data_IF_430323015407
#
_entry.id   IF_430323015407
#
_cell.length_a   1.000
_cell.length_b   1.000
_cell.length_c   1.000
_cell.angle_alpha   90.00
_cell.angle_beta   90.00
_cell.angle_gamma   90.00
#
_symmetry.space_group_name_H-M   'P 1'
#
loop_
_entity.id
_entity.type
_entity.pdbx_description
1 polymer ?
#
# COMPACT_ATOMS: atom_id res chain seq x y z
N UNK A 1 4.23 5.93 12.34
CA UNK A 1 3.71 7.06 12.08
C UNK A 1 2.16 6.76 11.80
N UNK A 2 1.72 5.27 10.95
CA UNK A 2 0.59 5.30 10.56
C UNK A 2 -0.58 5.36 12.13
N UNK A 3 -0.41 4.80 13.36
CA UNK A 3 -1.14 4.91 14.78
C UNK A 3 -1.78 6.46 15.02
N UNK A 4 -0.25 7.16 14.76
CA UNK A 4 -0.63 9.06 15.18
C UNK A 4 -1.37 9.53 14.34
N UNK A 5 -1.64 8.98 12.54
CA UNK A 5 -1.97 9.51 11.60
C UNK A 5 -3.72 8.77 11.96
N UNK A 6 -4.10 7.88 11.85
CA UNK A 6 -5.29 7.15 12.39
C UNK A 6 -5.96 7.89 13.63
N UNK A 7 -5.24 8.42 14.34
CA UNK A 7 -6.26 9.40 15.15
C UNK A 7 -6.58 10.75 14.98
N UNK A 8 -6.33 10.93 13.60
CA UNK A 8 -7.16 12.18 12.66
C UNK A 8 -7.87 11.67 11.73
N UNK A 9 -8.02 10.80 11.28
CA UNK A 9 -8.80 9.96 10.02
C UNK A 9 -10.29 9.97 10.85
N UNK A 10 -11.19 10.28 9.94
CA UNK A 10 -12.66 10.01 10.04
C UNK A 10 -12.94 9.25 8.95
N UNK A 11 -13.90 8.19 9.33
CA UNK A 11 -14.16 7.44 8.48
C UNK A 11 -15.45 7.61 7.30
N UNK A 12 -16.35 8.66 7.93
CA UNK A 12 -17.70 9.36 7.12
C UNK A 12 -17.21 9.81 6.14
N UNK A 13 -15.97 10.21 5.82
CA UNK A 13 -15.22 11.16 4.91
C UNK A 13 -13.93 10.69 3.92
N UNK A 14 -13.87 9.47 4.74
CA UNK A 14 -12.69 8.61 4.37
C UNK A 14 -11.25 10.43 4.12
N UNK A 15 -11.35 10.71 5.12
CA UNK A 15 -10.43 12.24 5.30
C UNK A 15 -9.68 12.17 6.58
N UNK A 16 -8.31 12.63 6.95
CA UNK A 16 -7.55 12.79 7.95
C UNK A 16 -7.91 14.54 7.95
N UNK A 17 -8.44 14.81 9.39
CA UNK A 17 -9.10 15.94 9.81
C UNK A 17 -8.01 16.73 10.60
N UNK A 18 -6.85 17.56 10.26
CA UNK A 18 -6.03 18.30 10.79
C UNK A 18 -6.61 19.40 10.78
N UNK A 19 -6.16 20.52 12.00
CA UNK A 19 -6.55 21.47 12.88
C UNK A 19 -7.55 22.69 11.94
N UNK A 20 -6.77 22.89 10.50
CA UNK A 20 -7.46 23.50 9.08
C UNK A 20 -7.75 22.87 8.08
N UNK A 21 -7.90 21.71 8.00
CA UNK A 21 -7.59 21.28 6.27
C UNK A 21 -7.81 19.73 6.95
N UNK A 22 -8.56 19.31 5.40
CA UNK A 22 -9.14 17.87 4.87
C UNK A 22 -7.83 17.23 4.23
N UNK A 23 -7.31 16.48 4.57
CA UNK A 23 -6.46 15.80 3.21
C UNK A 23 -6.75 14.31 3.47
N UNK A 24 -6.22 13.17 2.27
CA UNK A 24 -6.62 12.20 1.64
C UNK A 24 -5.98 11.68 0.79
N UNK A 25 -5.01 10.57 0.76
CA UNK A 25 -4.81 9.76 -0.44
C UNK A 25 -5.75 10.05 -1.72
N UNK A 26 -5.49 10.25 -2.70
CA UNK A 26 -6.07 10.37 -3.91
C UNK A 26 -5.89 9.25 -5.06
N UNK A 27 -6.34 9.21 -5.83
CA UNK A 27 -5.79 8.18 -6.89
C UNK A 27 -4.60 8.83 -8.20
N UNK A 28 -4.26 10.09 -7.83
CA UNK A 28 -3.20 10.55 -8.46
C UNK A 28 -2.71 9.90 -7.67
N UNK A 29 -2.29 10.27 -6.32
CA UNK A 29 -1.24 9.87 -5.00
C UNK A 29 -1.05 8.51 -5.96
N UNK A 30 -1.94 7.03 -5.77
CA UNK A 30 -1.75 5.86 -6.13
C UNK A 30 -0.86 6.14 -7.75
N UNK A 31 -1.49 6.66 -8.45
CA UNK A 31 -0.85 6.62 -9.80
C UNK A 31 1.03 6.92 -9.70
N UNK A 32 0.88 8.14 -9.02
CA UNK A 32 2.34 8.73 -8.79
C UNK A 32 3.10 8.15 -8.10
N UNK A 33 2.57 7.13 -7.26
CA UNK A 33 3.57 5.92 -5.74
C UNK A 33 3.60 4.88 -7.06
N UNK A 34 2.43 4.75 -7.78
CA UNK A 34 2.52 2.72 -8.36
C UNK A 34 3.11 3.03 -9.42
N UNK A 35 2.92 4.03 -9.93
CA UNK A 35 3.21 4.14 -11.53
C UNK A 35 1.31 3.45 -12.46
N UNK A 36 0.72 2.90 -11.46
CA UNK A 36 -0.82 2.72 -11.71
C UNK A 36 -1.47 3.64 -12.58
N UNK A 37 -1.75 3.44 -13.94
CA UNK A 37 -2.95 4.49 -14.41
C UNK A 37 -4.41 5.05 -13.71
N UNK A 38 -4.59 5.61 -13.29
CA UNK A 38 -5.52 6.85 -12.92
C UNK A 38 -6.79 6.16 -13.49
N UNK A 39 -6.72 6.04 -14.21
CA UNK A 39 -8.16 5.33 -15.40
C UNK A 39 -7.87 4.14 -15.43
N UNK A 40 -9.38 3.42 -15.91
CA UNK A 40 -9.65 2.43 -15.60
C UNK A 40 -11.20 1.67 -15.66
N UNK A 41 -11.62 0.47 -16.43
CA UNK A 41 -13.03 -0.09 -16.27
C UNK A 41 -13.00 -0.53 -14.77
N UNK A 42 -14.80 -0.78 -14.27
CA UNK A 42 -14.52 -1.46 -13.29
C UNK A 42 -14.25 -2.93 -13.22
N UNK A 43 -13.40 -3.17 -12.04
CA UNK A 43 -12.95 -4.69 -12.24
C UNK A 43 -14.27 -5.69 -12.16
N UNK A 44 -14.39 -6.77 -13.18
CA UNK A 44 -15.61 -7.80 -12.90
C UNK A 44 -14.79 -9.17 -12.92
N UNK A 45 -14.55 -10.19 -11.75
CA UNK A 45 -14.37 -11.00 -11.53
C UNK A 45 -14.90 -11.70 -12.57
N UNK A 46 -15.97 -11.81 -12.98
CA UNK A 46 -16.81 -12.76 -14.05
C UNK A 46 -16.41 -13.08 -15.88
N UNK A 47 -15.21 -11.67 -16.16
CA UNK A 47 -14.90 -11.37 -17.16
C UNK A 47 -13.15 -12.40 -17.06
N UNK A 48 -12.67 -12.98 -15.99
CA UNK A 48 -11.42 -14.20 -15.97
C UNK A 48 -12.03 -15.05 -16.90
N UNK A 49 -10.94 -15.44 -17.79
CA UNK A 49 -11.32 -16.76 -18.68
C UNK A 49 -11.26 -17.88 -17.61
N UNK A 50 -11.62 -19.29 -18.19
CA UNK A 50 -11.46 -20.02 -17.52
C UNK A 50 -10.67 -21.26 -18.34
N UNK A 51 -9.63 -20.73 -19.14
CA UNK A 51 -8.91 -21.44 -19.92
C UNK A 51 -7.57 -22.04 -19.10
N UNK A 52 -7.19 -21.00 -18.04
CA UNK A 52 -6.04 -21.52 -17.24
C UNK A 52 -6.68 -22.11 -15.74
N UNK A 53 -6.61 -23.21 -15.55
CA UNK A 53 -6.61 -24.04 -14.05
C UNK A 53 -5.31 -24.57 -13.17
N UNK A 54 -5.37 -24.15 -11.62
CA UNK A 54 -4.40 -24.35 -11.09
C UNK A 54 -4.91 -25.04 -9.82
N UNK A 55 -3.84 -25.60 -8.99
CA UNK A 55 -4.22 -27.01 -7.87
C UNK A 55 -4.55 -25.87 -6.47
N UNK A 56 -5.06 -25.13 -5.95
CA UNK A 56 -5.13 -24.34 -5.01
C UNK A 56 -5.62 -25.38 -3.69
N UNK A 57 -4.92 -26.51 -3.59
CA UNK A 57 -5.09 -27.21 -2.07
C UNK A 57 -4.23 -26.83 -1.12
N UNK A 58 -3.05 -26.37 -1.38
CA UNK A 58 -1.73 -25.70 -0.57
C UNK A 58 -1.32 -24.14 -0.45
N UNK A 59 -2.43 -23.49 0.46
CA UNK A 59 -2.38 -21.90 0.42
C UNK A 59 -2.08 -21.73 1.19
N UNK A 60 -1.18 -21.63 2.59
CA UNK A 60 0.14 -20.94 3.36
C UNK A 60 0.93 -20.69 2.34
N UNK A 61 1.21 -19.33 2.76
CA UNK A 61 2.50 -18.69 1.60
C UNK A 61 3.46 -19.59 1.00
N UNK A 62 4.27 -19.83 2.52
CA UNK A 62 5.02 -20.72 2.32
C UNK A 62 5.13 -22.04 1.67
N UNK A 63 3.63 -22.56 1.95
CA UNK A 63 3.42 -23.92 0.50
C UNK A 63 3.18 -23.64 -0.27
N UNK A 64 2.71 -22.51 -0.52
CA UNK A 64 1.89 -22.09 -1.93
C UNK A 64 3.54 -22.09 -2.90
N UNK A 65 4.11 -20.68 -2.05
CA UNK A 65 5.46 -20.88 -3.06
C UNK A 65 6.23 -22.35 -3.48
N UNK A 66 6.76 -22.85 -2.36
CA UNK A 66 7.15 -24.09 -2.81
C UNK A 66 6.23 -25.19 -3.93
N UNK A 67 4.61 -25.16 -3.74
CA UNK A 67 4.27 -25.51 -4.96
C UNK A 67 3.89 -25.37 -6.01
N UNK A 68 3.82 -24.32 -6.40
CA UNK A 68 3.93 -23.74 -7.56
C UNK A 68 5.29 -23.08 -8.23
N UNK A 69 6.40 -23.10 -7.97
CA UNK A 69 7.40 -22.70 -7.64
C UNK A 69 7.96 -23.71 -9.23
N UNK A 70 8.14 -23.54 -10.40
CA UNK A 70 8.89 -24.20 -11.63
C UNK A 70 10.51 -24.73 -10.91
N UNK A 71 10.94 -25.78 -11.86
CA UNK A 71 12.81 -25.76 -12.03
C UNK A 71 12.99 -24.63 -12.55
N UNK A 72 14.30 -24.32 -11.67
CA UNK A 72 15.35 -23.08 -12.00
C UNK A 72 15.68 -23.52 -13.40
N UNK A 73 15.53 -21.92 -14.26
CA UNK A 73 16.29 -22.18 -15.75
C UNK A 73 14.82 -22.88 -16.42
N UNK A 74 13.87 -23.21 -16.25
CA UNK A 74 12.81 -23.15 -17.39
C UNK A 74 11.82 -21.99 -17.51
N UNK A 75 11.37 -21.69 -18.48
CA UNK A 75 10.39 -20.89 -18.90
C UNK A 75 9.32 -20.64 -17.96
N UNK A 76 8.73 -19.82 -17.58
CA UNK A 76 7.64 -19.00 -17.04
C UNK A 76 6.38 -19.43 -17.61
N UNK A 77 5.86 -20.83 -17.13
CA UNK A 77 4.53 -21.13 -17.47
C UNK A 77 3.20 -19.98 -17.28
N UNK A 78 1.92 -20.02 -17.98
CA UNK A 78 0.88 -19.05 -17.44
C UNK A 78 0.93 -19.88 -16.20
N UNK A 79 0.72 -21.03 -15.63
CA UNK A 79 0.25 -21.06 -14.35
C UNK A 79 1.02 -20.48 -12.98
N UNK A 80 2.01 -20.53 -13.44
CA UNK A 80 3.08 -20.05 -12.64
C UNK A 80 3.35 -18.52 -12.44
N UNK A 81 2.94 -17.82 -13.70
CA UNK A 81 2.50 -16.47 -13.70
C UNK A 81 1.14 -16.28 -13.05
N UNK A 82 0.41 -16.80 -13.36
CA UNK A 82 -1.19 -16.42 -12.18
C UNK A 82 -0.71 -17.16 -10.90
N UNK A 83 -0.58 -17.70 -10.42
CA UNK A 83 -0.07 -18.26 -8.95
C UNK A 83 0.77 -17.03 -8.93
N UNK A 84 1.94 -17.28 -8.72
CA UNK A 84 2.65 -15.65 -8.69
C UNK A 84 1.71 -14.41 -9.01
N UNK A 85 1.27 -14.51 -9.49
CA UNK A 85 0.43 -12.59 -9.83
C UNK A 85 -0.80 -12.52 -8.25
N UNK A 86 -1.62 -14.24 -8.30
CA UNK A 86 -2.06 -14.71 -7.00
C UNK A 86 -1.62 -13.80 -5.96
N UNK A 87 -0.22 -14.84 -5.26
CA UNK A 87 0.37 -14.48 -4.11
C UNK A 87 0.59 -12.83 -3.97
N UNK A 88 1.16 -12.61 -4.76
CA UNK A 88 1.59 -11.03 -5.39
C UNK A 88 0.34 -10.11 -4.83
N UNK A 89 -0.82 -10.31 -5.27
CA UNK A 89 -1.74 -9.48 -4.75
C UNK A 89 -2.38 -9.78 -3.52
N UNK A 90 -2.14 -11.15 -3.04
CA UNK A 90 -2.92 -11.21 -1.57
C UNK A 90 -1.68 -10.82 -0.56
N UNK A 91 -0.55 -11.00 -0.55
CA UNK A 91 0.40 -10.57 -0.07
C UNK A 91 1.18 -9.29 -0.11
N UNK A 92 1.14 -9.09 -1.31
CA UNK A 92 2.00 -7.89 -1.28
C UNK A 92 1.34 -6.27 -1.48
N UNK A 93 0.12 -6.67 -2.27
CA UNK A 93 -0.66 -5.45 -2.61
C UNK A 93 -2.17 -5.20 -1.77
N UNK A 94 -2.89 -5.99 -1.52
CA UNK A 94 -3.87 -6.25 -0.60
C UNK A 94 -4.03 -6.90 0.58
N UNK A 95 -2.32 -6.84 0.67
CA UNK A 95 -2.26 -7.11 2.10
C UNK A 95 -3.13 -8.12 3.06
N UNK A 96 -3.43 -8.97 2.80
CA UNK A 96 -4.57 -10.14 3.05
C UNK A 96 -4.48 -10.18 4.64
N UNK A 97 -5.90 -10.34 5.36
CA UNK A 97 -5.13 -10.77 7.04
C UNK A 97 -4.99 -12.13 7.58
N UNK A 98 -5.23 -13.22 6.36
CA UNK A 98 -5.30 -14.13 6.07
C UNK A 98 -3.47 -14.77 5.96
N UNK A 99 -2.92 -15.64 6.53
CA UNK A 99 -1.44 -16.59 6.16
C UNK A 99 -1.62 -17.45 5.20
N UNK A 100 -3.07 -17.43 4.14
CA UNK A 100 -3.03 -17.59 3.08
C UNK A 100 -2.84 -16.85 2.01
N UNK A 101 -2.31 -16.96 0.43
CA UNK A 101 -3.15 -16.81 -0.71
C UNK A 101 -4.81 -17.38 -0.57
N UNK A 102 -5.19 -15.79 -1.33
CA UNK A 102 -6.58 -15.28 -1.00
C UNK A 102 -7.45 -15.55 -2.43
N UNK A 103 -8.10 -16.94 -2.37
CA UNK A 103 -8.70 -17.66 -3.67
C UNK A 103 -9.76 -16.47 -4.43
N UNK A 104 -9.75 -15.27 -3.79
CA UNK A 104 -10.94 -14.15 -4.22
C UNK A 104 -9.93 -13.29 -5.46
N UNK A 105 -8.71 -13.47 -5.67
CA UNK A 105 -7.46 -12.87 -6.17
C UNK A 105 -7.70 -13.35 -7.64
N UNK A 106 -8.02 -14.84 -7.35
CA UNK A 106 -7.43 -15.73 -8.71
C UNK A 106 -8.25 -14.85 -10.20
N UNK A 107 -9.40 -14.56 -10.01
CA UNK A 107 -9.87 -13.92 -10.97
C UNK A 107 -9.10 -12.71 -11.70
N UNK A 108 -8.88 -12.30 -11.07
CA UNK A 108 -7.81 -10.81 -10.76
C UNK A 108 -6.78 -10.85 -11.35
N UNK A 109 -5.85 -11.97 -10.90
CA UNK A 109 -4.52 -12.40 -11.18
C UNK A 109 -5.01 -12.64 -13.04
N UNK A 110 -5.65 -13.95 -13.15
CA UNK A 110 -6.03 -13.95 -14.78
C UNK A 110 -6.15 -12.59 -15.62
N UNK A 111 -7.13 -11.92 -15.29
CA UNK A 111 -7.18 -10.80 -15.90
C UNK A 111 -5.73 -9.77 -16.22
N UNK A 112 -5.19 -9.82 -15.52
CA UNK A 112 -3.80 -9.28 -15.06
C UNK A 112 -2.71 -9.82 -16.03
N UNK A 113 -2.81 -11.20 -16.03
CA UNK A 113 -2.19 -12.23 -16.92
C UNK A 113 -2.47 -12.13 -18.13
N UNK A 114 -3.85 -12.21 -18.41
CA UNK A 114 -4.53 -11.70 -19.82
C UNK A 114 -4.05 -10.24 -20.95
N UNK A 115 -3.96 -9.76 -19.58
CA UNK A 115 -3.48 -7.86 -20.10
C UNK A 115 -4.58 -7.36 -20.37
N UNK A 116 -5.91 -7.41 -19.39
CA UNK A 116 -7.29 -7.01 -19.44
C UNK A 116 -6.72 -5.91 -18.35
N UNK A 117 -7.54 -4.43 -18.88
CA UNK A 117 -7.31 -3.19 -18.55
C UNK A 117 -8.26 -3.22 -17.36
N UNK A 118 -7.90 -3.05 -16.39
CA UNK A 118 -9.32 -2.91 -15.26
C UNK A 118 -8.45 -1.50 -14.17
N UNK A 119 -9.30 -0.46 -13.60
CA UNK A 119 -8.78 0.32 -12.57
C UNK A 119 -8.13 -0.39 -11.43
N UNK A 120 -7.00 -1.29 -11.56
CA UNK A 120 -6.33 -1.55 -10.43
C UNK A 120 -6.22 -0.37 -9.19
N UNK A 121 -5.70 0.70 -9.50
CA UNK A 121 -5.27 1.41 -8.55
C UNK A 121 -6.48 2.13 -7.78
N UNK A 122 -7.72 2.31 -8.56
CA UNK A 122 -9.18 2.54 -7.53
C UNK A 122 -9.20 1.54 -6.81
N UNK A 123 -9.07 0.30 -7.19
CA UNK A 123 -9.22 -0.77 -5.68
C UNK A 123 -8.28 -0.49 -4.42
N UNK A 124 -7.03 -0.57 -5.07
CA UNK A 124 -6.01 -0.15 -4.09
C UNK A 124 -6.66 0.86 -3.00
N UNK A 125 -7.39 1.86 -3.89
CA UNK A 125 -7.76 2.84 -3.22
C UNK A 125 -8.46 2.82 -2.28
N UNK A 126 -9.46 2.26 -2.72
CA UNK A 126 -10.68 1.45 -2.23
C UNK A 126 -10.50 0.69 -0.89
N UNK A 127 -9.80 -0.44 -0.86
CA UNK A 127 -9.43 -1.28 -0.16
C UNK A 127 -8.44 -0.61 0.65
N UNK A 128 -7.54 0.54 0.67
CA UNK A 128 -6.85 1.32 2.08
C UNK A 128 -7.99 2.20 2.94
N UNK A 129 -8.97 2.76 1.97
CA UNK A 129 -9.90 3.16 2.87
C UNK A 129 -10.60 2.40 3.61
N UNK A 130 -11.02 1.07 3.59
CA UNK A 130 -11.25 0.11 4.31
C UNK A 130 -10.75 -0.43 5.42
N UNK A 131 -9.62 -0.46 4.83
CA UNK A 131 -8.57 -1.10 6.19
C UNK A 131 -8.39 -0.02 7.15
N UNK A 132 -7.90 1.70 6.65
CA UNK A 132 -7.90 2.49 7.74
C UNK A 132 -8.99 2.30 8.48
N UNK A 133 -10.18 2.34 7.91
CA UNK A 133 -11.76 2.55 9.05
C UNK A 133 -12.03 1.28 10.17
N UNK A 134 -11.33 0.51 9.38
CA UNK A 134 -11.28 -1.11 10.27
C UNK A 134 -10.64 -1.14 11.29
N UNK A 135 -9.12 -0.17 11.09
CA UNK A 135 -7.92 -0.86 11.20
C UNK A 135 -8.78 0.56 13.14
N UNK A 136 -8.99 1.95 12.67
CA UNK A 136 -9.36 3.08 13.69
C UNK A 136 -10.27 2.48 14.89
N UNK A 137 -11.42 1.34 13.84
CA UNK A 137 -12.41 1.02 14.88
C UNK A 137 -12.07 -0.13 15.99
N UNK A 138 -11.19 -1.09 15.21
CA UNK A 138 -10.22 -2.15 16.25
C UNK A 138 -9.46 -1.49 17.41
N UNK A 139 -8.71 -0.09 17.02
CA UNK A 139 -8.18 0.64 17.65
C UNK A 139 -8.74 0.97 19.00
N UNK A 140 -10.22 1.58 18.82
CA UNK A 140 -10.93 1.94 19.57
C UNK A 140 -11.78 1.09 20.78
N UNK A 141 -11.64 -0.01 20.28
CA UNK A 141 -11.97 -1.55 20.60
C UNK A 141 -10.88 -2.03 21.58
N UNK A 142 -9.42 -2.02 21.31
CA UNK A 142 -8.65 -2.48 21.56
C UNK A 142 -8.83 -2.30 23.20
N UNK A 143 -8.46 -3.07 24.32
CA UNK A 143 -7.86 -3.23 25.27
C UNK A 143 -6.57 -3.50 25.36
N UNK A 144 -6.27 -3.26 26.98
CA UNK A 144 -4.89 -2.97 27.15
C UNK A 144 -4.08 -4.35 27.02
N UNK A 145 -3.05 -4.65 26.29
CA UNK A 145 -2.21 -5.91 25.80
C UNK A 145 -2.57 -6.40 24.96
N UNK A 146 -4.09 -5.97 24.31
CA UNK A 146 -4.23 -6.97 23.04
C UNK A 146 -3.67 -6.70 21.85
N UNK A 147 -3.35 -7.96 21.08
CA UNK A 147 -2.72 -7.56 19.42
C UNK A 147 -3.34 -6.75 18.92
N UNK A 148 -2.84 -5.63 17.80
CA UNK A 148 -3.17 -4.67 17.07
C UNK A 148 -3.02 -4.78 15.51
N UNK A 149 -3.29 -6.13 14.93
CA UNK A 149 -3.22 -6.12 13.63
C UNK A 149 -3.82 -5.25 12.65
N UNK A 150 -3.64 -4.87 11.53
CA UNK A 150 -3.96 -3.95 10.57
C UNK A 150 -3.48 -4.60 9.45
N UNK A 151 -4.86 -5.13 7.90
CA UNK A 151 -4.39 -5.64 7.27
C UNK A 151 -5.26 -4.54 5.77
N UNK A 152 -4.37 -5.29 4.58
CA UNK A 152 -4.90 -3.78 3.74
C UNK A 152 -3.56 -3.20 3.72
N UNK A 153 -3.42 -2.60 2.32
CA UNK A 153 -2.64 -1.37 1.50
C UNK A 153 -2.14 -0.83 2.31
N UNK A 154 -1.76 -0.24 3.46
CA UNK A 154 -1.63 0.49 4.21
C UNK A 154 0.44 0.90 3.91
N UNK A 155 0.49 -0.12 3.11
CA UNK A 155 2.11 0.16 2.73
C UNK A 155 1.65 1.68 1.78
N UNK A 156 0.66 1.73 1.32
CA UNK A 156 0.50 3.04 0.59
C UNK A 156 0.15 4.61 1.64
N UNK A 157 -0.38 4.18 2.48
CA UNK A 157 -0.52 5.18 3.70
C UNK A 157 0.85 5.54 3.97
N UNK A 158 1.41 4.63 4.36
CA UNK A 158 2.88 5.17 4.56
C UNK A 158 3.87 6.08 3.86
N UNK A 159 3.57 5.34 2.32
CA UNK A 159 4.50 5.99 1.49
C UNK A 159 3.49 7.66 0.99
N UNK A 160 2.45 7.80 1.01
CA UNK A 160 1.29 9.19 1.19
C UNK A 160 2.01 9.69 1.66
N UNK A 161 2.18 9.34 3.45
CA UNK A 161 2.27 10.10 4.48
C UNK A 161 4.08 10.62 4.83
N UNK A 162 4.99 9.55 4.58
CA UNK A 162 6.57 9.70 3.81
C UNK A 162 5.89 10.97 3.43
N UNK A 163 5.58 10.85 2.01
CA UNK A 163 5.48 12.17 0.97
C UNK A 163 5.25 13.60 1.19
N UNK A 164 3.90 13.80 2.28
CA UNK A 164 2.99 14.53 2.55
C UNK A 164 4.11 15.28 3.64
N UNK A 165 4.91 14.62 4.75
CA UNK A 165 5.11 14.99 5.81
C UNK A 165 6.70 15.14 5.68
N UNK A 166 7.26 14.80 4.44
CA UNK A 166 8.80 14.39 4.52
C UNK A 166 9.68 15.40 5.22
N UNK A 167 9.48 16.98 4.72
CA UNK A 167 10.14 17.55 5.93
C UNK A 167 10.24 17.93 7.25
N UNK A 168 8.87 18.04 7.64
CA UNK A 168 8.64 18.03 8.58
C UNK A 168 8.38 16.43 9.50
N UNK A 169 9.19 15.56 9.39
CA UNK A 169 9.85 14.05 10.29
C UNK A 169 11.32 14.31 9.63
N UNK A 170 11.55 15.14 9.13
CA UNK A 170 12.86 14.95 8.69
C UNK A 170 13.29 14.03 7.97
N UNK A 171 12.59 13.09 7.16
CA UNK A 171 13.13 11.76 6.23
C UNK A 171 14.34 12.16 5.45
N UNK A 172 15.01 11.24 5.22
CA UNK A 172 16.24 11.28 4.09
C UNK A 172 16.14 10.07 3.64
N UNK A 173 16.81 10.00 1.91
CA UNK A 173 17.19 9.10 1.48
C UNK A 173 18.36 8.71 1.92
N UNK A 174 19.05 7.18 2.31
CA UNK A 174 19.77 6.96 2.77
C UNK A 174 20.97 7.04 1.49
N UNK A 175 22.77 7.18 1.65
CA UNK A 175 23.47 7.51 0.65
C UNK A 175 23.51 6.32 -0.74
N UNK A 176 23.44 5.22 0.17
CA UNK A 176 23.02 3.67 -0.56
C UNK A 176 22.14 3.76 -1.43
N UNK A 177 21.43 4.78 -1.54
CA UNK A 177 19.65 4.26 -2.27
C UNK A 177 20.18 5.63 -3.79
N UNK A 178 21.11 6.34 -3.16
CA UNK A 178 20.97 7.95 -3.96
C UNK A 178 20.65 7.67 -5.78
N UNK A 179 21.66 6.53 -6.03
CA UNK A 179 21.52 6.53 -7.63
C UNK A 179 20.49 5.50 -8.14
N UNK A 180 19.67 4.75 -7.39
CA UNK A 180 18.36 4.14 -7.44
C UNK A 180 17.59 5.28 -7.78
N UNK A 181 17.37 6.03 -6.86
CA UNK A 181 16.21 6.99 -6.93
C UNK A 181 16.58 8.27 -7.80
N UNK A 182 17.70 8.64 -8.08
CA UNK A 182 18.11 9.52 -9.06
C UNK A 182 17.40 8.59 -10.82
N UNK A 183 17.52 6.93 -10.67
CA UNK A 183 17.15 6.72 -11.78
C UNK A 183 15.98 6.34 -12.04
N UNK A 184 15.09 6.43 -11.03
CA UNK A 184 13.51 6.32 -10.95
C UNK A 184 12.67 6.18 -12.00
N UNK A 185 11.68 5.16 -11.99
CA UNK A 185 10.84 5.70 -13.20
C UNK A 185 9.31 6.01 -12.72
N UNK A 186 9.38 5.50 -11.27
CA UNK A 186 8.28 5.35 -10.48
C UNK A 186 8.27 6.28 -9.35
N UNK A 187 7.61 7.14 -8.04
CA UNK A 187 7.82 8.02 -7.57
C UNK A 187 8.13 7.01 -6.00
N UNK A 188 7.61 5.94 -6.02
CA UNK A 188 7.53 5.18 -4.68
C UNK A 188 8.66 4.58 -4.79
N UNK A 189 9.35 4.30 -6.20
CA UNK A 189 10.90 4.11 -4.98
C UNK A 189 11.71 4.69 -4.35
N UNK A 190 11.38 6.04 -4.43
CA UNK A 190 12.24 7.21 -3.56
C UNK A 190 11.40 6.88 -2.25
N UNK A 191 9.93 6.91 -1.92
CA UNK A 191 8.82 7.49 -0.85
C UNK A 191 9.59 5.77 0.12
N UNK A 192 9.94 4.56 -0.28
CA UNK A 192 9.86 3.28 0.26
C UNK A 192 11.51 3.77 1.03
N UNK A 193 12.21 4.40 0.18
CA UNK A 193 13.88 4.53 0.94
C UNK A 193 13.63 5.94 2.39
N UNK A 194 12.56 6.62 1.83
CA UNK A 194 12.63 7.70 3.08
C UNK A 194 12.52 7.18 4.47
N UNK A 195 13.71 7.58 5.11
CA UNK A 195 13.78 6.98 6.42
C UNK A 195 14.20 7.61 7.78
N UNK A 196 13.69 7.87 8.90
CA UNK A 196 14.08 9.20 9.64
C UNK A 196 15.90 8.96 9.98
N UNK A 197 16.23 9.99 10.17
CA UNK A 197 17.87 9.87 10.56
C UNK A 197 17.85 8.76 11.91
N UNK A 198 18.85 7.51 12.16
CA UNK A 198 19.04 6.81 13.37
C UNK A 198 19.27 8.12 14.76
N UNK A 199 18.07 8.14 15.27
CA UNK A 199 17.61 8.75 16.56
C UNK A 199 17.39 8.09 17.50
N UNK A 200 18.33 6.84 18.22
CA UNK A 200 18.14 6.05 19.45
C UNK A 200 16.49 6.16 19.98
N UNK A 201 15.44 6.90 19.42
CA UNK A 201 14.30 6.73 20.39
C UNK A 201 13.29 5.69 20.12
N UNK A 202 12.38 5.10 21.21
CA UNK A 202 11.92 4.33 21.18
C UNK A 202 10.76 4.31 20.44
N UNK A 203 9.56 3.72 20.89
CA UNK A 203 7.82 3.66 19.62
C UNK A 203 7.40 4.72 20.15
N UNK A 204 7.47 4.87 21.51
CA UNK A 204 6.45 6.12 22.55
C UNK A 204 7.03 7.27 22.24
N UNK A 205 8.68 7.21 21.74
CA UNK A 205 8.84 8.62 21.96
C UNK A 205 8.44 9.00 20.57
N UNK A 206 8.51 7.93 19.21
CA UNK A 206 7.85 8.20 18.06
C UNK A 206 6.58 8.24 17.84
N UNK A 207 5.70 7.72 18.56
CA UNK A 207 4.16 7.75 18.66
C UNK A 207 4.06 9.55 18.61
N UNK A 208 4.52 9.97 19.80
CA UNK A 208 4.61 11.65 20.43
C UNK A 208 5.43 12.32 19.41
N UNK A 209 6.31 12.07 18.55
CA UNK A 209 6.83 13.08 17.25
C UNK A 209 5.90 13.32 16.84
N UNK A 210 5.01 12.12 16.06
CA UNK A 210 4.06 12.14 15.06
C UNK A 210 2.78 12.85 15.34
N UNK A 211 2.27 12.49 16.96
CA UNK A 211 1.30 13.35 17.73
C UNK A 211 1.59 14.58 17.18
N UNK A 212 2.34 15.44 17.72
CA UNK A 212 3.05 16.73 17.79
C UNK A 212 2.62 17.23 16.49
N UNK A 213 3.44 16.67 15.12
CA UNK A 213 3.22 17.27 13.96
C UNK A 213 2.13 17.66 13.75
N UNK A 214 1.25 16.17 13.54
CA UNK A 214 0.24 16.71 13.19
C UNK A 214 -1.17 17.30 13.76
N UNK A 215 -0.78 17.15 15.37
CA UNK A 215 -1.17 18.63 15.97
C UNK A 215 -1.16 19.74 15.86
N UNK A 216 0.42 20.02 15.37
CA UNK A 216 0.51 21.39 15.12
C UNK A 216 0.19 21.69 13.14
N UNK A 217 -0.15 20.84 12.60
CA UNK A 217 -0.36 20.72 11.37
C UNK A 217 -1.35 22.14 11.35
N UNK A 218 -1.44 23.17 10.75
CA UNK A 218 -2.81 24.33 10.78
C UNK A 218 -2.59 25.02 9.32
N UNK A 219 -1.52 24.61 8.20
CA UNK A 219 -2.04 25.16 7.23
C UNK A 219 -1.37 24.26 6.05
N UNK A 220 -2.24 24.18 4.99
CA UNK A 220 -1.45 23.22 3.56
C UNK A 220 -0.57 23.99 2.53
N UNK A 221 0.93 24.05 2.75
CA UNK A 221 1.83 24.28 1.65
C UNK A 221 2.25 23.51 1.07
N UNK A 222 2.79 24.03 -0.26
CA UNK A 222 2.78 23.46 -1.64
C UNK A 222 3.74 22.18 -1.41
N UNK A 223 4.53 22.04 -0.42
CA UNK A 223 5.54 20.81 -0.34
C UNK A 223 4.56 19.79 0.50
N UNK A 224 3.81 19.89 0.86
CA UNK A 224 2.71 19.11 1.38
C UNK A 224 2.05 18.36 0.25
N UNK A 225 1.79 18.61 -0.90
CA UNK A 225 1.27 18.40 -2.38
C UNK A 225 2.13 18.16 -3.16
N UNK A 226 3.05 16.94 -2.73
CA UNK A 226 4.04 16.61 -3.90
C UNK A 226 3.60 15.77 -4.73
N UNK A 227 2.25 15.63 -5.13
CA UNK A 227 1.25 15.27 -6.49
C UNK A 227 0.68 15.89 -7.03
N UNK A 228 1.06 17.02 -6.82
CA UNK A 228 -0.03 18.16 -7.67
C UNK A 228 0.50 18.15 -9.25
N UNK A 229 1.94 18.15 -9.45
CA UNK A 229 2.51 18.23 -10.54
C UNK A 229 3.36 16.82 -10.65
N UNK A 230 3.14 15.96 -11.60
CA UNK A 230 3.72 14.77 -11.68
C UNK A 230 4.68 15.03 -12.97
N UNK A 231 5.90 15.43 -11.43
CA UNK A 231 7.56 15.32 -12.10
C UNK A 231 7.89 14.12 -12.88
N UNK A 232 7.29 12.76 -12.16
CA UNK A 232 8.01 11.49 -12.58
C UNK A 232 6.78 10.50 -13.22
N UNK A 233 6.95 9.58 -14.05
CA UNK A 233 6.11 8.38 -14.23
C UNK A 233 5.09 9.11 -15.48
#
# INVERSE_FOLDING_TARGET
MHLAAMHFYENSTNTFQFKREMMTPTLFDVAVITGLRPTGGTYDPSKASKNISFDYNENTFSKYIIKNQGAGGDEVSDEEHITFLTLWLSHYNFCSSSLQVAKRFIPMAIQIHEGRQFGLGRLILASLYESIGAACDSLKKSKDGSSFLVAGPIWLLQLWLNATFENKMELAVPEDYAAEVVARQIEGTRLVRLAPPPKGQNSKQLFMKYMKIFLKFVELIEEQTPFLERKIG
#
